data_IF_525050738403
#
_entry.id   IF_525050738403
#
_cell.length_a   1.000
_cell.length_b   1.000
_cell.length_c   1.000
_cell.angle_alpha   90.00
_cell.angle_beta   90.00
_cell.angle_gamma   90.00
#
_symmetry.space_group_name_H-M   'P 1'
#
loop_
_entity.id
_entity.type
_entity.pdbx_description
1 polymer ?
#
# COMPACT_ATOMS: atom_id res chain seq x y z
N UNK A 1 -10.86 -8.85 1.11
CA UNK A 1 -12.19 -8.18 1.17
C UNK A 1 -12.78 -7.54 -0.06
N UNK A 2 -14.05 -6.96 -0.17
CA UNK A 2 -15.04 -7.08 -1.41
C UNK A 2 -14.67 -5.24 -1.40
N UNK A 3 -15.34 -4.69 -3.06
CA UNK A 3 -15.67 -3.32 -3.37
C UNK A 3 -16.40 -2.80 -2.80
N UNK A 4 -15.95 -1.18 -1.89
CA UNK A 4 -17.13 -0.80 -1.18
C UNK A 4 -16.87 -0.95 0.27
N UNK A 5 -16.31 -2.03 0.83
CA UNK A 5 -15.74 -2.54 2.05
C UNK A 5 -15.08 -1.10 2.57
N UNK A 6 -15.20 -0.64 3.63
CA UNK A 6 -14.41 0.37 4.76
C UNK A 6 -13.16 -0.43 4.60
N UNK A 7 -12.52 0.71 4.81
CA UNK A 7 -10.88 0.54 5.12
C UNK A 7 -11.38 -0.44 6.77
N UNK A 8 -10.56 -1.36 6.58
CA UNK A 8 -10.30 -1.69 8.37
C UNK A 8 -9.52 -0.55 9.29
N UNK A 9 -9.17 -1.07 10.65
CA UNK A 9 -8.25 -0.55 11.35
C UNK A 9 -6.84 -0.61 11.14
N UNK A 10 -5.93 0.01 10.59
CA UNK A 10 -4.51 -0.24 10.40
C UNK A 10 -3.66 -0.71 11.66
N UNK A 11 -4.36 -1.05 12.60
CA UNK A 11 -3.71 -1.52 13.95
C UNK A 11 -2.79 -2.84 14.07
N UNK A 12 -2.02 -2.90 13.12
CA UNK A 12 -1.57 -4.08 13.09
C UNK A 12 0.07 -4.54 13.00
N UNK A 13 0.33 -2.96 12.27
CA UNK A 13 1.68 -3.12 12.17
C UNK A 13 2.68 -3.33 13.26
N UNK A 14 3.42 -4.27 13.16
CA UNK A 14 4.21 -4.58 14.51
C UNK A 14 5.44 -3.42 14.75
N UNK A 15 5.79 -2.75 13.38
CA UNK A 15 6.27 -1.65 12.94
C UNK A 15 5.96 -0.65 12.15
N UNK A 16 6.76 0.99 12.25
CA UNK A 16 6.66 1.88 11.39
C UNK A 16 8.02 2.11 10.36
N UNK A 17 8.11 2.55 9.55
CA UNK A 17 9.52 2.96 8.44
C UNK A 17 8.72 4.54 8.31
N UNK A 18 9.36 5.06 7.52
CA UNK A 18 9.36 6.53 7.03
C UNK A 18 8.08 7.61 7.69
N UNK A 19 7.38 6.74 8.72
CA UNK A 19 6.80 7.71 9.67
C UNK A 19 5.36 7.41 9.77
N UNK A 20 4.65 7.43 10.94
CA UNK A 20 3.63 6.99 11.23
C UNK A 20 2.35 7.70 10.78
N UNK A 21 0.99 6.94 10.17
CA UNK A 21 -0.15 7.15 10.03
C UNK A 21 -1.06 6.62 10.59
N UNK A 22 -2.44 6.58 10.99
CA UNK A 22 -3.47 6.23 11.57
C UNK A 22 -4.15 6.26 10.31
N UNK A 23 -5.47 5.85 10.21
CA UNK A 23 -6.57 5.75 9.28
C UNK A 23 -7.44 6.65 9.45
N UNK A 24 -7.39 7.86 10.71
CA UNK A 24 -7.72 8.95 10.52
C UNK A 24 -7.31 10.06 9.83
N UNK A 25 -5.91 10.19 9.33
CA UNK A 25 -5.37 10.64 8.98
C UNK A 25 -5.40 10.56 7.43
N UNK A 26 -5.96 9.52 7.00
CA UNK A 26 -5.98 8.92 5.55
C UNK A 26 -7.27 9.10 4.83
N UNK A 27 -7.79 9.41 5.76
CA UNK A 27 -10.04 9.05 5.76
C UNK A 27 -9.92 10.92 5.82
N UNK A 28 -10.53 11.44 4.81
CA UNK A 28 -11.26 12.52 4.80
C UNK A 28 -10.32 13.65 3.84
N UNK A 29 -9.35 13.85 3.38
CA UNK A 29 -8.82 14.88 2.51
C UNK A 29 -8.63 14.22 1.31
N UNK A 30 -8.03 12.99 0.94
CA UNK A 30 -7.51 12.41 -0.62
C UNK A 30 -7.73 11.06 -0.57
N UNK A 31 -8.12 10.32 -1.53
CA UNK A 31 -7.94 8.96 -1.66
C UNK A 31 -6.49 8.46 -0.80
N UNK A 32 -6.52 6.94 -0.34
CA UNK A 32 -5.56 6.02 -0.20
C UNK A 32 -5.02 5.04 -0.99
N UNK A 33 -3.96 4.89 -1.49
CA UNK A 33 -3.43 3.68 -2.15
C UNK A 33 -2.64 2.91 -1.01
N UNK A 34 -2.97 1.68 -0.81
CA UNK A 34 -2.32 0.69 -0.02
C UNK A 34 -1.48 -0.37 -0.18
N UNK A 35 -0.29 -0.57 -0.65
CA UNK A 35 0.14 -1.51 -1.31
C UNK A 35 1.25 -2.89 -0.73
N UNK A 36 0.93 -3.72 -0.89
CA UNK A 36 0.94 -4.77 0.06
C UNK A 36 2.40 -5.38 -0.78
N UNK A 37 3.70 -5.29 -0.05
CA UNK A 37 4.82 -5.94 -0.80
C UNK A 37 5.65 -6.84 0.25
N UNK A 38 6.89 -7.32 -0.45
CA UNK A 38 7.51 -8.45 0.22
C UNK A 38 8.98 -8.40 0.04
N UNK A 39 10.23 -8.34 0.90
CA UNK A 39 11.76 -8.14 0.37
C UNK A 39 11.92 -9.37 -0.25
N UNK A 40 11.36 -10.79 0.02
CA UNK A 40 11.59 -11.66 -0.88
C UNK A 40 11.10 -11.91 -2.31
N UNK A 41 9.52 -10.94 -2.07
CA UNK A 41 9.47 -10.58 -4.22
C UNK A 41 9.77 -10.47 -4.97
N UNK A 42 10.26 -10.86 -5.77
CA UNK A 42 10.97 -10.21 -7.40
C UNK A 42 9.87 -9.20 -7.66
N UNK A 43 8.50 -9.89 -7.63
CA UNK A 43 7.72 -8.85 -8.66
C UNK A 43 7.11 -7.39 -8.19
N UNK A 44 7.74 -7.82 -6.65
CA UNK A 44 7.06 -6.04 -5.60
C UNK A 44 8.45 -5.26 -6.31
N UNK A 45 9.45 -6.12 -6.26
CA UNK A 45 10.82 -5.25 -6.91
C UNK A 45 10.74 -4.88 -8.08
N UNK A 46 10.17 -5.25 -9.39
CA UNK A 46 9.84 -4.94 -10.49
C UNK A 46 8.58 -3.67 -10.28
N UNK A 47 7.92 -3.97 -9.44
CA UNK A 47 6.81 -2.20 -9.88
C UNK A 47 7.61 -1.21 -8.20
N UNK A 48 8.41 -1.41 -7.73
CA UNK A 48 8.59 -0.14 -6.87
C UNK A 48 9.07 0.59 -7.82
N UNK A 49 9.88 1.04 -8.73
CA UNK A 49 10.36 2.09 -9.68
C UNK A 49 8.68 2.70 -9.88
N UNK A 50 7.97 1.90 -10.35
CA UNK A 50 6.55 2.07 -10.88
C UNK A 50 5.58 3.11 -9.85
N UNK A 51 5.91 2.33 -8.74
CA UNK A 51 5.01 3.06 -7.44
C UNK A 51 5.45 3.97 -6.90
N UNK A 52 6.80 4.24 -7.29
CA UNK A 52 7.29 5.58 -6.63
C UNK A 52 7.30 6.60 -7.68
N UNK A 53 7.22 6.50 -8.49
CA UNK A 53 6.83 7.67 -9.83
C UNK A 53 5.15 7.52 -9.75
N UNK A 54 4.51 7.00 -9.51
CA UNK A 54 2.96 7.25 -8.77
C UNK A 54 3.03 7.66 -7.85
N UNK A 55 3.55 7.68 -7.02
CA UNK A 55 4.01 8.11 -5.30
C UNK A 55 4.33 9.55 -5.80
N UNK A 56 5.13 10.09 -6.25
CA UNK A 56 5.63 11.29 -6.39
C UNK A 56 5.00 12.10 -7.26
N UNK A 57 3.87 11.39 -8.39
CA UNK A 57 2.91 11.78 -9.49
C UNK A 57 1.77 12.46 -8.47
N UNK A 58 1.30 11.66 -7.89
CA UNK A 58 -0.06 11.73 -6.90
C UNK A 58 0.45 12.54 -5.45
N UNK A 59 1.51 12.64 -5.03
CA UNK A 59 1.54 13.12 -4.14
C UNK A 59 0.69 14.08 -3.00
N UNK A 60 0.37 14.73 -4.32
CA UNK A 60 -0.70 16.03 -3.47
C UNK A 60 -1.56 15.67 -3.77
N UNK A 61 -2.13 14.80 -4.26
CA UNK A 61 -3.29 14.40 -4.33
C UNK A 61 -3.89 12.91 -3.93
N UNK A 62 -3.11 12.00 -3.85
CA UNK A 62 -3.13 10.73 -3.10
C UNK A 62 -1.95 10.37 -2.18
N UNK A 63 -2.71 9.55 -1.21
CA UNK A 63 -1.80 9.04 0.18
C UNK A 63 -1.84 7.76 -0.45
N UNK A 64 -0.52 7.55 -0.11
CA UNK A 64 0.20 6.05 -0.46
C UNK A 64 1.33 5.32 0.40
N UNK A 65 0.67 4.54 0.83
CA UNK A 65 1.03 3.83 2.01
C UNK A 65 0.93 2.34 1.51
N UNK A 66 3.03 1.87 2.17
CA UNK A 66 3.02 0.34 1.72
C UNK A 66 2.69 -0.31 2.94
N UNK A 67 2.45 -1.49 2.80
CA UNK A 67 2.37 -2.71 3.78
C UNK A 67 3.26 -3.75 3.66
N UNK A 68 4.13 -3.84 4.19
CA UNK A 68 5.71 -4.94 5.07
C UNK A 68 4.79 -6.60 5.13
N UNK A 69 4.54 -7.34 4.09
CA UNK A 69 4.07 -8.62 4.69
C UNK A 69 5.15 -9.66 4.38
N UNK A 70 5.59 -10.49 5.28
CA UNK A 70 6.26 -11.27 5.75
C UNK A 70 5.82 -12.52 4.93
N UNK A 71 6.40 -13.11 3.92
CA UNK A 71 6.23 -14.65 3.35
C UNK A 71 7.06 -15.50 4.11
N UNK A 72 8.48 -15.09 4.41
CA UNK A 72 9.53 -16.05 4.79
C UNK A 72 10.30 -15.46 5.93
N UNK A 73 11.06 -16.53 7.00
CA UNK A 73 11.28 -15.66 7.79
C UNK A 73 12.65 -15.04 7.77
N UNK A 74 12.59 -14.68 6.57
CA UNK A 74 13.70 -14.03 6.46
C UNK A 74 13.34 -12.75 6.33
N UNK A 75 12.09 -11.99 5.93
CA UNK A 75 11.37 -11.53 5.44
C UNK A 75 10.67 -10.09 7.36
N UNK A 76 11.18 -11.34 8.10
CA UNK A 76 10.74 -10.74 9.48
C UNK A 76 11.54 -9.94 9.69
N UNK A 77 12.91 -9.74 9.49
CA UNK A 77 13.89 -8.94 9.23
C UNK A 77 14.01 -7.43 8.94
N UNK A 78 13.48 -6.94 9.89
CA UNK A 78 13.45 -5.05 9.93
C UNK A 78 14.56 -4.59 8.98
N UNK A 79 16.20 -4.82 9.28
CA UNK A 79 16.95 -4.69 8.56
C UNK A 79 16.82 -4.47 7.45
N UNK A 80 16.91 -5.55 6.88
CA UNK A 80 16.45 -6.30 5.62
C UNK A 80 15.56 -5.49 4.56
N UNK A 81 14.30 -5.30 5.51
CA UNK A 81 13.07 -4.36 5.13
C UNK A 81 13.12 -2.74 4.68
N UNK A 82 14.28 -1.97 5.88
CA UNK A 82 14.99 -1.28 5.67
C UNK A 82 15.57 -0.75 4.58
N UNK A 83 16.71 -1.83 4.66
CA UNK A 83 17.91 -1.46 3.12
C UNK A 83 17.05 -1.67 1.89
N UNK A 84 16.23 -2.52 1.76
CA UNK A 84 15.39 -2.49 0.39
C UNK A 84 14.80 -1.30 0.06
N UNK A 85 13.68 -0.76 1.11
CA UNK A 85 13.27 0.64 1.19
C UNK A 85 13.89 1.22 1.03
N UNK A 86 15.06 1.30 1.59
CA UNK A 86 16.55 2.69 1.30
C UNK A 86 16.63 2.41 -0.30
N UNK A 87 17.26 1.27 -0.87
CA UNK A 87 17.70 0.58 -2.39
C UNK A 87 16.55 0.90 -3.17
N UNK A 88 15.14 1.01 -2.62
CA UNK A 88 14.43 1.68 -3.79
C UNK A 88 13.56 2.60 -3.58
N UNK A 89 14.55 3.86 -2.83
CA UNK A 89 14.15 4.92 -2.73
C UNK A 89 12.47 5.06 -2.02
N UNK A 90 11.87 3.92 -1.63
CA UNK A 90 10.47 3.95 -0.71
C UNK A 90 10.53 5.03 0.31
N UNK A 91 10.11 5.57 0.29
CA UNK A 91 10.12 7.23 1.60
C UNK A 91 8.96 7.22 1.74
N UNK A 92 7.56 6.49 1.20
CA UNK A 92 6.02 6.73 1.59
C UNK A 92 6.22 5.64 3.32
N UNK A 93 5.42 6.36 4.25
CA UNK A 93 5.48 4.91 5.02
C UNK A 93 5.08 3.96 5.13
N UNK A 94 5.90 3.01 5.47
CA UNK A 94 5.61 1.26 5.42
C UNK A 94 5.60 0.80 6.93
N UNK A 95 4.35 0.25 6.51
CA UNK A 95 3.93 -0.88 8.30
C UNK A 95 4.25 -1.93 7.97
N UNK A 96 5.23 -2.35 8.75
CA UNK A 96 5.76 -3.55 9.19
C UNK A 96 4.60 -4.70 9.73
N UNK A 97 4.48 -5.33 8.74
CA UNK A 97 2.84 -6.59 9.39
C UNK A 97 3.50 -7.66 9.58
N UNK A 98 4.32 -7.74 10.56
CA UNK A 98 5.00 -9.18 11.36
C UNK A 98 4.33 -10.28 11.70
N UNK A 99 3.15 -9.98 12.13
CA UNK A 99 2.12 -10.62 12.70
C UNK A 99 0.61 -11.20 11.78
N UNK A 100 1.14 -10.63 10.54
CA UNK A 100 0.01 -11.06 9.45
C UNK A 100 -1.47 -10.07 10.07
N UNK A 101 -1.66 -9.26 10.67
CA UNK A 101 -2.73 -8.55 11.27
C UNK A 101 -3.40 -7.94 10.43
N UNK A 102 -2.32 -6.84 9.51
CA UNK A 102 -3.15 -6.18 8.52
C UNK A 102 -3.27 -7.06 7.48
N UNK A 103 -2.30 -8.19 6.95
CA UNK A 103 -2.60 -8.94 5.92
C UNK A 103 -4.59 -10.20 6.37
N UNK A 104 -4.38 -10.41 7.71
CA UNK A 104 -5.88 -10.84 7.85
C UNK A 104 -7.21 -9.66 7.29
N UNK A 105 -6.91 -8.43 8.39
CA UNK A 105 -7.92 -7.38 8.45
C UNK A 105 -8.07 -6.94 6.76
N UNK A 106 -7.63 -6.81 5.70
CA UNK A 106 -7.35 -6.81 4.47
C UNK A 106 -7.69 -8.35 3.47
N UNK A 107 -7.59 -9.24 4.36
CA UNK A 107 -8.46 -10.53 3.88
C UNK A 107 -7.00 -10.71 2.54
N UNK A 108 -6.19 -10.69 2.37
CA UNK A 108 -5.02 -10.44 1.66
C UNK A 108 -4.47 -11.70 1.37
N UNK A 109 -3.98 -12.42 0.18
CA UNK A 109 -3.19 -13.33 0.01
C UNK A 109 -2.51 -13.57 -0.91
N UNK A 110 -2.15 -12.10 -1.17
CA UNK A 110 -1.52 -12.17 -2.20
C UNK A 110 -0.34 -10.92 -2.20
N UNK A 111 1.04 -11.29 -2.81
CA UNK A 111 1.68 -10.09 -3.17
C UNK A 111 2.80 -10.06 -4.60
N UNK A 112 2.82 -8.64 -5.42
CA UNK A 112 2.64 -7.32 -4.66
C UNK A 112 0.50 -6.94 -4.70
N UNK A 113 0.17 -6.66 -3.50
CA UNK A 113 -1.52 -6.19 -4.06
C UNK A 113 -1.34 -4.85 -3.97
N UNK A 114 -2.67 -4.20 -4.26
CA UNK A 114 -3.02 -2.66 -3.93
C UNK A 114 -4.33 -2.53 -4.25
N UNK A 115 -4.82 -1.63 -3.08
CA UNK A 115 -6.01 -1.22 -2.48
C UNK A 115 -6.11 0.15 -2.61
N UNK A 116 -6.95 0.85 -3.31
CA UNK A 116 -7.31 2.32 -3.68
C UNK A 116 -8.91 2.08 -2.56
N UNK A 117 -8.56 3.24 -1.58
CA UNK A 117 -10.03 3.66 -1.04
C UNK A 117 -10.07 5.07 -1.64
N UNK A 118 -11.21 5.55 -1.44
CA UNK A 118 -11.15 7.27 -1.60
C UNK A 118 -11.47 7.69 -0.30
N UNK A 119 -11.27 9.06 -0.54
CA UNK A 119 -11.55 10.01 0.93
C UNK A 119 -12.52 9.89 2.15
N UNK A 120 -13.46 8.93 1.78
CA UNK A 120 -14.08 8.12 2.82
C UNK A 120 -13.96 7.06 3.31
N UNK A 121 -12.60 6.79 2.85
CA UNK A 121 -12.24 5.03 3.11
C UNK A 121 -12.75 4.08 2.98
N UNK A 122 -13.58 4.32 1.72
CA UNK A 122 -14.29 2.74 0.78
C UNK A 122 -13.30 2.18 -0.02
N UNK A 123 -13.63 1.07 -0.03
CA UNK A 123 -12.64 0.67 -1.13
C UNK A 123 -13.43 0.51 -2.38
N UNK A 124 -12.38 1.49 -3.15
CA UNK A 124 -12.65 1.56 -4.58
C UNK A 124 -12.33 0.50 -5.45
N UNK A 125 -10.98 0.18 -5.72
CA UNK A 125 -10.17 -0.81 -6.47
C UNK A 125 -9.81 -1.80 -5.41
N UNK A 126 -9.40 -2.77 -6.08
CA UNK A 126 -8.38 -3.84 -5.59
C UNK A 126 -7.74 -4.48 -6.57
N UNK A 127 -6.66 -4.86 -6.53
CA UNK A 127 -5.69 -5.66 -8.19
C UNK A 127 -4.54 -6.46 -6.94
N UNK A 128 -3.95 -7.70 -7.78
CA UNK A 128 -3.15 -8.47 -7.53
C UNK A 128 -2.31 -8.53 -8.49
N UNK A 129 -0.95 -8.95 -8.38
CA UNK A 129 0.25 -9.17 -9.18
C UNK A 129 1.37 -8.17 -9.71
N UNK A 130 2.19 -8.31 -10.62
CA UNK A 130 3.05 -7.52 -11.36
C UNK A 130 2.79 -6.67 -11.89
N UNK A 131 1.98 -6.69 -12.82
CA UNK A 131 1.77 -6.07 -14.18
C UNK A 131 -0.14 -5.06 -13.50
N UNK A 132 -0.06 -5.20 -12.08
CA UNK A 132 -1.46 -4.25 -11.76
C UNK A 132 -0.81 -3.05 -11.38
N UNK A 133 0.19 -2.27 -11.75
CA UNK A 133 0.36 -1.23 -11.60
C UNK A 133 -0.22 -0.16 -13.07
N UNK A 134 0.28 -0.72 -14.12
CA UNK A 134 -0.45 0.22 -15.37
C UNK A 134 -2.16 0.19 -15.22
N UNK A 135 -2.80 -1.13 -15.13
CA UNK A 135 -4.24 -0.96 -14.70
C UNK A 135 -4.53 0.08 -13.17
N UNK A 136 -3.64 -0.16 -11.99
CA UNK A 136 -4.30 0.63 -11.24
C UNK A 136 -4.11 2.20 -11.28
N UNK A 137 -3.15 2.96 -12.13
CA UNK A 137 -2.76 4.12 -12.19
C UNK A 137 -4.00 4.47 -12.77
N UNK A 138 -4.81 4.19 -14.37
CA UNK A 138 -5.99 4.32 -14.55
C UNK A 138 -7.05 4.44 -13.82
N UNK A 139 -7.38 3.35 -12.58
CA UNK A 139 -8.19 3.21 -11.95
C UNK A 139 -8.32 4.62 -10.60
N UNK A 140 -7.00 4.61 -10.10
CA UNK A 140 -6.84 5.52 -9.13
C UNK A 140 -6.91 7.24 -9.83
N UNK A 141 -6.21 7.70 -11.31
CA UNK A 141 -6.96 8.66 -12.47
C UNK A 141 -8.52 8.95 -12.18
N UNK A 142 -9.40 7.59 -12.56
CA UNK A 142 -10.87 7.83 -11.93
C UNK A 142 -11.75 7.89 -10.80
N UNK A 143 -10.98 7.21 -9.89
CA UNK A 143 -11.19 7.46 -8.55
C UNK A 143 -11.19 9.03 -8.21
N UNK A 144 -10.15 9.82 -8.27
CA UNK A 144 -9.40 11.17 -8.50
C UNK A 144 -10.51 12.14 -9.01
N UNK A 145 -10.97 12.03 -10.31
CA UNK A 145 -11.26 12.13 -11.15
C UNK A 145 -13.59 12.39 -10.83
N UNK A 146 -13.68 11.29 -10.01
CA UNK A 146 -14.95 11.14 -9.06
C UNK A 146 -15.08 12.24 -8.49
N UNK A 147 -13.69 12.29 -7.27
CA UNK A 147 -13.96 12.67 -6.10
C UNK A 147 -14.10 14.88 -6.98
N UNK A 148 -13.48 14.66 -7.67
CA UNK A 148 -13.05 16.83 -8.21
C UNK A 148 -14.94 16.95 -9.12
N UNK A 149 -15.88 16.08 -8.82
CA UNK A 149 -16.78 16.33 -9.57
C UNK A 149 -17.57 16.79 -8.03
#
# INVERSE_FOLDING_TARGET
MKLRDQMPELTGATTWLNGRVDKADLVGEKPTLIHFWSVSCHLCKEAMPEVNNFRDQYKNELNVIAVHMPRSEDDLDLYNITEIAEEHDITQPIFVDSDLKLTDAFDNQYVPAYYVFDKDGQLRHFQAGGSGMKMLEKRVNRVLDEMRK
#
